data_IF_878324880990
#
_entry.id   IF_878324880990
#
_cell.length_a   1.000
_cell.length_b   1.000
_cell.length_c   1.000
_cell.angle_alpha   90.00
_cell.angle_beta   90.00
_cell.angle_gamma   90.00
#
_symmetry.space_group_name_H-M   'P 1'
#
loop_
_entity.id
_entity.type
_entity.pdbx_description
1 polymer ?
#
# COMPACT_ATOMS: atom_id res chain seq x y z
N UNK A 1 -17.71 -27.99 -14.01
CA UNK A 1 -17.02 -26.98 -14.99
C UNK A 1 -15.54 -27.08 -15.04
N UNK A 2 -15.26 -26.32 -16.28
CA UNK A 2 -13.89 -26.78 -16.42
C UNK A 2 -12.92 -25.80 -15.73
N UNK A 3 -11.39 -26.50 -15.95
CA UNK A 3 -10.27 -25.67 -14.74
C UNK A 3 -10.10 -24.32 -15.55
N UNK A 4 -10.49 -24.27 -16.36
CA UNK A 4 -10.64 -22.77 -17.37
C UNK A 4 -11.42 -21.92 -17.23
N UNK A 5 -13.05 -22.52 -16.95
CA UNK A 5 -14.05 -21.59 -16.09
C UNK A 5 -13.98 -20.99 -14.89
N UNK A 6 -13.04 -22.02 -13.84
CA UNK A 6 -12.37 -21.65 -12.55
C UNK A 6 -11.80 -20.40 -12.49
N UNK A 7 -10.37 -20.44 -13.32
CA UNK A 7 -9.64 -19.64 -13.14
C UNK A 7 -9.96 -18.44 -13.43
N UNK A 8 -10.34 -18.23 -14.56
CA UNK A 8 -11.21 -17.18 -15.13
C UNK A 8 -12.38 -15.94 -14.10
N UNK A 9 -13.11 -16.83 -13.61
CA UNK A 9 -13.65 -16.57 -12.20
C UNK A 9 -13.15 -15.93 -11.27
N UNK A 10 -11.98 -16.21 -10.60
CA UNK A 10 -10.99 -16.02 -9.79
C UNK A 10 -10.61 -14.86 -10.17
N UNK A 11 -10.07 -15.02 -11.32
CA UNK A 11 -9.25 -13.84 -11.94
C UNK A 11 -10.64 -12.68 -11.85
N UNK A 12 -11.47 -12.56 -12.42
CA UNK A 12 -12.74 -11.79 -12.28
C UNK A 12 -12.50 -11.25 -10.82
N UNK A 13 -12.99 -11.89 -10.14
CA UNK A 13 -13.13 -11.75 -8.28
C UNK A 13 -12.07 -11.17 -7.83
N UNK A 14 -10.74 -11.04 -8.48
CA UNK A 14 -9.29 -10.66 -7.82
C UNK A 14 -9.78 -9.17 -8.01
N UNK A 15 -9.92 -9.13 -9.70
CA UNK A 15 -9.66 -7.99 -10.13
C UNK A 15 -11.44 -6.66 -9.32
N UNK A 16 -11.96 -7.23 -9.16
CA UNK A 16 -13.39 -6.74 -8.26
C UNK A 16 -13.21 -6.39 -7.43
N UNK A 17 -12.56 -7.12 -6.40
CA UNK A 17 -12.10 -7.06 -4.86
C UNK A 17 -11.10 -5.80 -5.04
N UNK A 18 -9.97 -5.53 -5.60
CA UNK A 18 -8.70 -4.88 -5.98
C UNK A 18 -9.58 -3.34 -6.49
N UNK A 19 -10.53 -3.68 -7.30
CA UNK A 19 -10.86 -2.43 -8.09
C UNK A 19 -11.71 -1.84 -6.68
N UNK A 20 -12.81 -2.08 -6.39
CA UNK A 20 -13.58 -1.56 -5.20
C UNK A 20 -12.76 -1.32 -3.78
N UNK A 21 -11.49 -1.57 -3.48
CA UNK A 21 -10.31 -0.97 -2.44
C UNK A 21 -10.12 0.03 -3.54
N UNK A 22 -9.00 -0.02 -3.89
CA UNK A 22 -8.32 1.10 -5.06
C UNK A 22 -9.38 2.24 -5.18
N UNK A 23 -10.78 1.90 -5.53
CA UNK A 23 -12.02 3.44 -5.77
C UNK A 23 -12.59 4.17 -4.50
N UNK A 24 -11.93 3.39 -3.88
CA UNK A 24 -12.90 3.74 -2.53
C UNK A 24 -12.04 4.78 -1.70
N UNK A 25 -12.31 5.72 -1.12
CA UNK A 25 -11.41 6.66 -0.05
C UNK A 25 -11.87 6.12 1.32
N UNK A 26 -12.78 5.07 1.26
CA UNK A 26 -13.39 4.84 2.91
C UNK A 26 -13.16 3.23 2.91
N UNK A 27 -12.75 2.34 2.22
CA UNK A 27 -12.10 1.27 2.30
C UNK A 27 -12.06 0.50 3.37
N UNK A 28 -12.52 -0.19 4.34
CA UNK A 28 -12.35 -1.00 5.63
C UNK A 28 -10.70 -1.49 5.55
N UNK A 29 -10.49 -1.66 6.94
CA UNK A 29 -8.51 -3.01 6.92
C UNK A 29 -9.07 -3.68 6.84
N UNK A 30 -10.30 -4.56 6.22
CA UNK A 30 -11.04 -5.75 5.99
C UNK A 30 -10.52 -5.91 4.36
N UNK A 31 -11.28 -5.05 3.61
CA UNK A 31 -11.37 -4.88 2.43
C UNK A 31 -9.63 -4.68 2.05
N UNK A 32 -8.63 -3.14 2.64
CA UNK A 32 -7.45 -3.09 2.34
C UNK A 32 -6.60 -4.62 2.48
N UNK A 33 -6.91 -5.41 3.44
CA UNK A 33 -6.19 -6.61 3.41
C UNK A 33 -6.06 -7.57 2.50
N UNK A 34 -7.79 -7.52 1.96
CA UNK A 34 -7.88 -8.53 1.20
C UNK A 34 -7.19 -8.17 -0.42
N UNK A 35 -7.23 -6.92 -0.57
CA UNK A 35 -6.48 -6.22 -1.64
C UNK A 35 -5.02 -6.48 -1.66
N UNK A 36 -4.64 -6.33 -0.77
CA UNK A 36 -3.14 -6.88 -0.38
C UNK A 36 -2.69 -8.01 -0.43
N UNK A 37 -3.44 -8.65 0.03
CA UNK A 37 -3.24 -10.14 -0.30
C UNK A 37 -3.60 -10.89 -1.81
N UNK A 38 -4.42 -9.99 -2.13
CA UNK A 38 -4.55 -10.46 -4.02
C UNK A 38 -3.16 -9.57 -4.42
N UNK A 39 -2.87 -8.41 -4.13
CA UNK A 39 -1.86 -7.76 -4.95
C UNK A 39 -0.19 -8.71 -5.15
N UNK A 40 -0.09 -9.28 -3.25
CA UNK A 40 1.10 -10.42 -3.58
C UNK A 40 0.76 -11.52 -3.91
N UNK A 41 -0.49 -12.17 -3.77
CA UNK A 41 -0.68 -13.56 -4.69
C UNK A 41 -0.58 -12.86 -5.88
N UNK A 42 -0.61 -12.13 -6.80
CA UNK A 42 -0.28 -11.71 -8.15
C UNK A 42 0.90 -11.35 -8.99
N UNK A 43 1.07 -10.78 -7.76
CA UNK A 43 2.65 -10.21 -8.15
C UNK A 43 2.62 -8.93 -8.74
N UNK A 44 2.08 -8.04 -8.55
CA UNK A 44 1.13 -6.47 -8.84
C UNK A 44 2.06 -5.91 -7.79
N UNK A 45 2.29 -6.53 -6.58
CA UNK A 45 3.56 -5.54 -5.57
C UNK A 45 4.32 -4.35 -6.37
N UNK A 46 4.96 -4.57 -7.29
CA UNK A 46 6.13 -3.60 -8.03
C UNK A 46 4.87 -2.45 -8.74
N UNK A 47 3.69 -2.47 -8.88
CA UNK A 47 3.31 -1.29 -9.06
C UNK A 47 2.60 -0.23 -8.25
N UNK A 48 3.70 1.03 -8.17
CA UNK A 48 3.54 1.82 -7.54
C UNK A 48 2.41 2.70 -6.94
N UNK A 49 1.47 2.61 -8.40
CA UNK A 49 -0.07 3.20 -8.04
C UNK A 49 -0.70 2.20 -7.01
N UNK A 50 -0.87 1.00 -7.48
CA UNK A 50 -1.43 0.26 -6.02
C UNK A 50 -0.61 0.20 -4.62
N UNK A 51 0.48 -0.12 -4.74
CA UNK A 51 1.27 0.51 -3.20
C UNK A 51 1.17 1.31 -3.14
N UNK A 52 0.91 2.78 -3.40
CA UNK A 52 0.41 3.88 -2.43
C UNK A 52 -0.93 4.03 -2.72
N UNK A 53 -2.01 3.60 -3.28
CA UNK A 53 -3.41 3.18 -3.15
C UNK A 53 -3.83 2.52 -1.58
N UNK A 54 -3.32 1.59 -1.80
CA UNK A 54 -2.88 0.07 -0.45
C UNK A 54 -2.08 1.13 0.73
N UNK A 55 -1.04 1.90 1.01
CA UNK A 55 -0.31 2.91 1.71
C UNK A 55 -1.32 3.46 2.48
N UNK A 56 -2.09 4.22 1.36
CA UNK A 56 -2.88 6.00 1.84
C UNK A 56 -4.72 4.62 2.68
N UNK A 57 -4.59 4.10 2.25
CA UNK A 57 -6.00 2.85 3.00
C UNK A 57 -5.32 2.68 4.21
N UNK A 58 -4.02 1.69 4.64
CA UNK A 58 -3.65 1.44 5.86
C UNK A 58 -3.38 2.72 7.07
N UNK A 59 -2.98 3.65 6.49
CA UNK A 59 -2.97 4.79 6.66
C UNK A 59 -4.08 5.78 7.24
N UNK A 60 -5.01 5.43 6.32
CA UNK A 60 -6.64 5.94 6.83
C UNK A 60 -7.38 5.21 7.98
N UNK A 61 -6.86 3.64 8.19
CA UNK A 61 -7.21 2.84 9.03
C UNK A 61 -6.50 2.63 10.15
N UNK A 62 -5.47 3.87 10.27
CA UNK A 62 -4.51 3.75 11.28
C UNK A 62 -3.67 2.72 11.79
N UNK A 63 -4.01 1.54 10.21
CA UNK A 63 -2.69 0.63 10.59
C UNK A 63 -1.35 0.74 9.81
N UNK A 64 -0.78 1.60 10.94
CA UNK A 64 0.45 1.93 10.41
C UNK A 64 2.02 0.67 9.59
N UNK A 65 1.86 0.01 10.91
CA UNK A 65 2.79 -1.45 10.62
C UNK A 65 2.18 -1.88 9.23
N UNK A 66 0.78 -2.31 9.13
CA UNK A 66 1.01 -2.53 7.24
C UNK A 66 1.06 -1.68 6.64
N UNK A 67 0.57 -0.63 6.18
CA UNK A 67 1.13 0.46 5.38
C UNK A 67 3.02 0.63 5.41
N UNK A 68 3.53 0.40 6.51
CA UNK A 68 5.01 0.35 6.20
C UNK A 68 5.63 -1.16 5.56
N UNK A 69 5.06 -2.13 5.89
CA UNK A 69 5.19 -2.93 5.14
C UNK A 69 5.16 -2.58 3.43
N UNK A 70 3.85 -2.05 3.38
CA UNK A 70 3.89 -2.00 2.02
C UNK A 70 4.73 -1.12 1.04
N UNK A 71 5.51 0.07 2.22
CA UNK A 71 6.57 0.84 1.97
C UNK A 71 7.71 0.00 1.55
N UNK A 72 7.74 -0.97 2.23
CA UNK A 72 9.43 -1.72 2.22
C UNK A 72 9.60 -2.82 1.12
N UNK A 73 8.13 -2.59 0.68
CA UNK A 73 7.89 -4.08 -0.70
C UNK A 73 7.77 -3.27 -1.76
N UNK A 74 7.73 -1.67 -1.92
CA UNK A 74 8.30 -1.03 -3.28
C UNK A 74 9.49 -0.97 -3.32
N UNK A 75 9.77 -1.11 -4.63
CA UNK A 75 11.24 -1.29 -5.10
C UNK A 75 11.81 0.17 -4.87
N UNK A 76 11.22 1.43 -5.36
CA UNK A 76 11.36 2.56 -5.62
C UNK A 76 10.35 3.29 -4.89
N UNK A 77 10.11 3.30 -3.75
CA UNK A 77 9.46 4.21 -3.10
C UNK A 77 9.67 5.61 -3.51
N UNK A 78 8.57 6.50 -4.16
CA UNK A 78 8.78 7.74 -4.16
C UNK A 78 8.51 8.76 -3.25
N UNK A 79 9.30 10.19 -3.58
CA UNK A 79 8.56 11.06 -2.57
C UNK A 79 6.99 11.44 -1.88
N UNK A 80 6.19 10.88 -3.03
CA UNK A 80 4.55 10.72 -2.09
C UNK A 80 4.22 9.67 -1.91
N UNK A 81 4.86 8.53 -1.93
CA UNK A 81 4.40 7.42 -1.06
C UNK A 81 4.82 7.35 0.34
N UNK A 82 6.23 8.14 0.49
CA UNK A 82 6.82 8.75 1.67
C UNK A 82 6.22 9.57 2.85
N UNK A 83 5.69 10.95 1.96
CA UNK A 83 4.94 11.91 2.26
C UNK A 83 3.63 11.12 2.63
N UNK A 84 2.84 10.75 2.09
CA UNK A 84 1.50 9.90 2.78
C UNK A 84 1.82 9.38 3.93
N UNK A 85 2.53 8.56 4.16
CA UNK A 85 3.54 7.91 5.57
C UNK A 85 3.24 8.87 6.34
N UNK A 86 4.31 9.61 6.30
CA UNK A 86 4.68 10.64 7.50
C UNK A 86 3.60 12.05 7.61
N UNK A 87 2.27 12.08 6.95
CA UNK A 87 1.24 12.67 6.85
C UNK A 87 0.49 12.15 7.79
N UNK A 88 0.06 10.49 7.34
CA UNK A 88 -0.49 9.66 8.05
C UNK A 88 -0.03 9.63 9.64
N UNK A 89 1.31 8.98 10.13
CA UNK A 89 1.93 9.30 11.39
C UNK A 89 1.74 10.93 12.07
N UNK A 90 1.78 11.93 11.38
CA UNK A 90 1.84 13.42 12.35
C UNK A 90 0.10 13.54 12.65
N UNK A 91 -0.89 13.23 11.46
CA UNK A 91 -2.09 13.16 11.85
C UNK A 91 -2.70 12.37 12.55
N UNK A 92 -2.35 11.59 13.25
CA UNK A 92 -2.74 10.40 14.29
C UNK A 92 -1.79 10.38 15.30
N UNK A 93 -0.70 11.59 15.93
CA UNK A 93 0.21 11.22 16.53
C UNK A 93 1.36 10.53 17.09
N UNK A 94 1.55 9.62 15.69
CA UNK A 94 2.42 8.38 15.77
C UNK A 94 3.57 8.64 15.55
N UNK A 95 4.37 9.36 15.49
CA UNK A 95 5.51 9.44 14.96
C UNK A 95 6.57 8.60 15.39
N UNK A 96 6.91 7.13 14.60
CA UNK A 96 7.76 6.70 15.00
C UNK A 96 9.22 6.90 14.51
N UNK A 97 10.08 6.56 15.44
CA UNK A 97 11.37 6.99 15.23
C UNK A 97 11.96 6.65 14.05
N UNK A 98 11.61 5.24 13.48
CA UNK A 98 11.77 4.95 11.99
C UNK A 98 11.22 5.90 10.69
N UNK A 99 10.56 7.15 10.82
CA UNK A 99 10.10 7.79 9.89
C UNK A 99 11.34 9.13 10.00
N UNK A 100 12.15 9.49 10.71
CA UNK A 100 13.36 10.53 10.31
C UNK A 100 14.29 9.63 9.88
N UNK A 101 14.43 8.06 9.76
CA UNK A 101 15.28 7.05 8.62
C UNK A 101 15.16 7.21 7.32
N UNK A 102 13.42 7.45 6.87
CA UNK A 102 13.30 7.61 5.89
C UNK A 102 13.12 8.82 4.93
N UNK A 103 12.83 9.70 5.99
CA UNK A 103 13.94 11.43 5.33
C UNK A 103 15.02 11.15 4.87
N UNK A 104 15.74 10.73 6.00
CA UNK A 104 17.67 11.07 5.89
C UNK A 104 18.13 10.20 4.73
N UNK A 105 17.21 8.86 4.73
CA UNK A 105 17.25 7.98 2.95
C UNK A 105 16.91 8.64 1.97
N UNK A 106 16.05 9.16 1.83
CA UNK A 106 15.21 9.25 0.51
C UNK A 106 15.95 10.95 -0.04
N UNK A 107 16.88 11.47 0.54
CA UNK A 107 17.33 12.35 0.25
C UNK A 107 19.01 12.54 0.81
N UNK A 108 19.90 12.01 -0.76
CA UNK A 108 21.18 12.21 -0.53
C UNK A 108 21.36 13.52 0.29
N UNK A 109 21.90 13.40 1.49
CA UNK A 109 22.55 14.83 1.73
C UNK A 109 22.89 16.01 1.02
N UNK A 110 22.29 17.18 0.58
CA UNK A 110 23.11 18.29 -0.26
C UNK A 110 24.91 17.88 0.30
N UNK A 111 25.12 17.74 -0.53
CA UNK A 111 27.15 17.95 -0.51
C UNK A 111 27.34 19.29 -0.30
N UNK A 112 28.05 19.60 0.93
CA UNK A 112 28.36 20.82 1.26
C UNK A 112 29.44 21.46 0.60
#
# INVERSE_FOLDING_TARGET
MSLSAQALALLDSVQHTIFNCLNSTTASLSQTRQAHAHILKTGLFNDTHLATKLLSHYANNMCFADATLVLDLVPEPNVFSFSTLIYAFSKFHQIPSRTFYFFSDAHPRPHA
#
